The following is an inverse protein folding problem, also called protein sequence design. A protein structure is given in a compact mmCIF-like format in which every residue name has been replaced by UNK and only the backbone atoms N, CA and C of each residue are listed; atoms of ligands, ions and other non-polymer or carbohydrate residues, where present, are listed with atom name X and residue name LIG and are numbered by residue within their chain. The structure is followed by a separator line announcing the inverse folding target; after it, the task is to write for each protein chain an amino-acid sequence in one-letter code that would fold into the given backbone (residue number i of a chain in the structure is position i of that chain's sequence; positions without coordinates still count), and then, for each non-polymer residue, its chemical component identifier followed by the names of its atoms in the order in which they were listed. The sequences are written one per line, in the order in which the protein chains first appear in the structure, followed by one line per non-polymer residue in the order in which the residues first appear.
data_IF_827108003158
#
_entry.id   IF_827108003158
#
_cell.length_a   1.000
_cell.length_b   1.000
_cell.length_c   1.000
_cell.angle_alpha   90.00
_cell.angle_beta   90.00
_cell.angle_gamma   90.00
#
_symmetry.space_group_name_H-M   'P 1'
#
loop_
_entity.id
_entity.type
_entity.pdbx_description
1 polymer ?
#
# COMPACT_ATOMS: atom_id res chain seq x y z
N UNK A 1 71.76 66.12 3.32
CA UNK A 1 72.77 65.39 3.93
C UNK A 1 72.81 65.56 5.48
N UNK A 2 72.91 64.50 6.34
CA UNK A 2 73.07 65.22 7.70
C UNK A 2 74.51 64.40 8.18
N UNK A 3 75.53 65.11 8.51
CA UNK A 3 76.82 64.88 9.18
C UNK A 3 77.54 64.27 7.53
N UNK A 4 77.42 64.45 6.14
CA UNK A 4 78.27 64.06 5.64
C UNK A 4 77.40 62.58 4.52
N UNK A 5 76.27 62.03 5.14
CA UNK A 5 75.80 60.85 4.81
C UNK A 5 74.31 61.02 4.49
N UNK A 6 74.52 60.69 3.43
CA UNK A 6 72.83 60.25 2.71
C UNK A 6 71.81 59.48 3.48
N UNK A 7 70.52 60.31 3.96
CA UNK A 7 69.27 59.92 4.41
C UNK A 7 68.70 58.60 3.59
N UNK A 8 68.48 57.68 4.49
CA UNK A 8 67.62 56.84 3.44
C UNK A 8 66.90 57.19 2.10
N UNK A 9 65.69 58.97 2.54
CA UNK A 9 65.14 58.44 1.25
C UNK A 9 65.87 59.31 0.11
N UNK A 10 67.11 59.74 0.64
CA UNK A 10 68.29 60.86 -0.62
C UNK A 10 68.58 59.16 -0.91
N UNK A 11 69.42 58.39 -0.49
CA UNK A 11 69.64 57.05 -0.96
C UNK A 11 68.82 56.45 -2.33
N UNK A 12 67.39 56.26 -1.67
CA UNK A 12 66.21 55.92 -2.50
C UNK A 12 66.04 56.31 -3.82
N UNK A 13 65.73 57.96 -3.59
CA UNK A 13 65.65 58.66 -4.81
C UNK A 13 67.41 58.47 -5.80
N UNK A 14 68.46 59.04 -5.15
CA UNK A 14 69.69 58.85 -6.35
C UNK A 14 69.58 56.69 -6.54
N UNK A 15 68.99 56.02 -6.30
CA UNK A 15 69.22 54.57 -6.66
C UNK A 15 68.60 54.88 -7.51
N UNK A 16 67.35 55.64 -8.26
CA UNK A 16 66.38 55.88 -8.78
C UNK A 16 67.10 56.31 -10.71
N UNK A 17 68.34 56.62 -10.50
CA UNK A 17 68.75 57.23 -11.24
C UNK A 17 69.82 56.76 -12.66
N UNK A 18 69.43 56.65 -13.73
CA UNK A 18 70.30 55.48 -14.72
C UNK A 18 72.03 55.74 -14.50
N UNK A 19 72.19 57.28 -14.31
CA UNK A 19 73.92 57.45 -13.96
C UNK A 19 74.28 57.13 -12.76
N UNK A 20 73.56 56.26 -11.96
CA UNK A 20 73.79 55.79 -10.33
C UNK A 20 73.66 54.59 -10.12
N UNK A 21 75.23 53.64 -10.21
CA UNK A 21 74.73 52.12 -10.06
C UNK A 21 74.73 51.92 -8.37
N UNK A 22 75.35 52.71 -7.83
CA UNK A 22 75.26 52.48 -6.41
C UNK A 22 75.31 53.01 -5.42
N UNK A 23 74.18 53.80 -4.35
CA UNK A 23 74.46 54.79 -3.26
C UNK A 23 74.50 53.77 -1.76
N UNK A 24 75.86 53.99 -1.74
CA UNK A 24 75.96 53.91 -0.20
C UNK A 24 76.67 55.05 0.67
N UNK A 25 75.92 54.76 2.52
CA UNK A 25 75.58 55.83 3.02
C UNK A 25 76.63 57.49 3.09
N UNK A 26 77.55 57.26 2.52
CA UNK A 26 78.72 58.10 2.25
C UNK A 26 79.09 58.37 0.83
N UNK A 27 78.99 57.32 -0.13
CA UNK A 27 79.67 57.42 -1.76
C UNK A 27 78.63 56.59 -2.58
N UNK A 28 78.65 57.64 -3.48
CA UNK A 28 78.01 57.50 -4.79
C UNK A 28 78.72 56.77 -5.98
N UNK A 29 78.30 55.42 -6.52
CA UNK A 29 79.14 54.68 -7.24
C UNK A 29 78.30 54.67 -8.27
N UNK A 30 78.74 55.61 -9.41
CA UNK A 30 77.81 56.55 -11.15
C UNK A 30 78.43 55.48 -11.88
N UNK A 31 77.49 54.80 -12.91
CA UNK A 31 77.05 54.07 -13.73
C UNK A 31 78.61 54.09 -14.64
N UNK A 32 79.07 53.06 -15.38
CA UNK A 32 80.50 53.53 -16.55
C UNK A 32 79.96 53.82 -18.02
N UNK A 33 78.58 54.20 -18.21
CA UNK A 33 78.10 54.78 -18.76
C UNK A 33 78.00 56.36 -19.02
N UNK A 34 77.51 56.54 -17.36
CA UNK A 34 77.34 57.81 -17.27
C UNK A 34 78.81 58.80 -17.08
N UNK A 35 79.93 57.84 -16.36
CA UNK A 35 81.56 58.31 -16.60
C UNK A 35 81.78 58.52 -17.94
N UNK A 36 81.97 57.88 -19.03
CA UNK A 36 82.18 58.01 -20.05
C UNK A 36 81.44 59.06 -21.19
N UNK A 37 80.21 59.31 -20.85
CA UNK A 37 79.29 60.58 -21.02
C UNK A 37 79.27 61.35 -20.44
N UNK A 38 79.62 62.06 -19.36
CA UNK A 38 80.39 62.82 -18.34
C UNK A 38 81.60 63.16 -18.88
N UNK A 39 82.64 62.92 -19.16
CA UNK A 39 83.53 63.01 -19.38
C UNK A 39 83.75 63.59 -21.54
N UNK A 40 83.04 62.80 -22.07
CA UNK A 40 82.84 63.29 -23.21
C UNK A 40 81.93 65.08 -23.69
N UNK A 41 80.87 64.94 -22.58
CA UNK A 41 80.94 66.62 -22.83
C UNK A 41 81.53 67.32 -21.89
N UNK A 42 82.26 66.95 -20.80
CA UNK A 42 83.68 67.87 -20.52
C UNK A 42 84.30 68.43 -21.14
N UNK A 43 84.81 67.31 -22.26
CA UNK A 43 85.88 67.64 -22.98
C UNK A 43 85.40 68.38 -24.39
N UNK A 44 84.21 68.26 -24.60
CA UNK A 44 83.02 69.19 -25.46
C UNK A 44 83.14 70.69 -24.57
N UNK A 45 83.65 71.17 -23.63
CA UNK A 45 83.64 72.33 -22.68
C UNK A 45 82.52 72.88 -21.81
N UNK A 46 81.74 71.74 -21.79
CA UNK A 46 79.93 71.37 -20.78
C UNK A 46 80.71 71.79 -19.49
N UNK A 47 80.51 72.38 -18.38
CA UNK A 47 80.62 72.91 -17.43
C UNK A 47 80.15 71.00 -16.40
N UNK A 48 81.50 70.41 -15.58
CA UNK A 48 80.42 69.66 -14.63
C UNK A 48 79.37 69.65 -14.04
N UNK A 49 79.30 70.58 -13.64
CA UNK A 49 77.69 70.76 -12.94
C UNK A 49 76.41 71.10 -13.66
N UNK A 50 76.64 71.48 -14.59
CA UNK A 50 75.62 71.39 -15.71
C UNK A 50 75.22 69.93 -16.45
N UNK A 51 76.52 69.10 -16.49
CA UNK A 51 76.05 67.73 -17.39
C UNK A 51 75.67 67.08 -16.04
N UNK A 52 76.12 66.47 -14.55
CA UNK A 52 75.62 66.19 -13.53
C UNK A 52 74.03 66.90 -13.50
N UNK A 53 73.82 67.65 -13.18
CA UNK A 53 72.27 68.54 -12.96
C UNK A 53 71.40 67.60 -14.28
N UNK A 54 72.14 67.51 -15.66
CA UNK A 54 70.96 67.16 -16.67
C UNK A 54 70.82 65.72 -16.42
N UNK A 55 71.33 65.03 -15.64
CA UNK A 55 71.32 63.63 -14.92
C UNK A 55 70.79 63.33 -14.08
N UNK A 56 70.33 64.28 -13.31
CA UNK A 56 69.24 64.18 -11.98
C UNK A 56 69.96 64.50 -11.12
N UNK A 57 71.61 64.71 -10.60
CA UNK A 57 72.50 65.00 -9.99
C UNK A 57 72.58 66.54 -10.05
N UNK A 58 71.80 67.00 -9.07
CA UNK A 58 72.30 68.80 -9.00
C UNK A 58 73.45 68.76 -7.98
N UNK A 59 74.10 69.97 -7.94
CA UNK A 59 74.87 70.63 -7.23
C UNK A 59 74.27 70.61 -5.15
N UNK A 60 73.21 70.70 -5.61
CA UNK A 60 72.38 71.03 -4.04
C UNK A 60 72.13 69.98 -3.67
N UNK A 61 72.39 68.36 -3.87
CA UNK A 61 71.94 66.82 -3.59
C UNK A 61 73.31 66.17 -3.31
N UNK A 62 74.32 66.86 -4.63
CA UNK A 62 75.61 65.58 -4.28
C UNK A 62 76.68 66.93 -3.72
N UNK A 63 76.70 67.94 -3.19
CA UNK A 63 77.47 68.79 -3.33
C UNK A 63 78.18 69.38 -4.78
N UNK A 64 78.76 70.39 -4.83
CA UNK A 64 80.12 71.27 -5.78
C UNK A 64 81.56 70.16 -5.24
N UNK A 65 81.99 70.18 -4.97
CA UNK A 65 82.95 69.54 -4.39
C UNK A 65 83.26 68.12 -4.41
N UNK A 66 82.17 67.41 -4.50
CA UNK A 66 82.31 65.80 -4.65
C UNK A 66 81.70 65.94 -6.45
N UNK A 67 81.42 67.08 -7.50
CA UNK A 67 81.50 66.79 -8.65
C UNK A 67 82.46 67.02 -9.21
N UNK A 68 83.26 68.08 -8.65
CA UNK A 68 84.96 68.46 -8.92
C UNK A 68 85.43 67.02 -8.93
N UNK A 69 85.53 66.44 -7.53
CA UNK A 69 86.48 65.24 -7.27
C UNK A 69 86.15 63.90 -8.61
N UNK A 70 84.94 63.62 -8.84
CA UNK A 70 84.66 62.95 -9.28
C UNK A 70 84.96 62.58 -10.49
N UNK A 71 85.03 64.16 -11.10
CA UNK A 71 85.40 64.76 -12.46
C UNK A 71 87.10 64.49 -12.91
N UNK A 72 87.84 64.90 -11.54
CA UNK A 72 88.87 64.96 -11.42
C UNK A 72 89.56 63.04 -11.74
N UNK A 73 88.93 62.77 -10.86
CA UNK A 73 89.32 61.20 -10.55
C UNK A 73 88.89 60.64 -12.22
N UNK A 74 87.81 60.93 -12.61
CA UNK A 74 87.57 59.98 -14.26
C UNK A 74 88.55 60.60 -15.52
N UNK A 75 89.09 61.96 -15.37
CA UNK A 75 90.31 62.58 -16.22
C UNK A 75 91.16 61.65 -15.48
N UNK A 76 91.67 61.45 -14.65
CA UNK A 76 92.89 60.06 -14.31
C UNK A 76 92.84 58.79 -15.10
N UNK A 77 91.54 58.60 -14.93
CA UNK A 77 91.19 56.94 -14.85
C UNK A 77 90.66 56.87 -16.47
N UNK A 78 90.80 57.84 -16.84
CA UNK A 78 90.65 57.96 -18.73
C UNK A 78 91.92 57.67 -19.09
N UNK A 79 92.90 58.75 -18.33
CA UNK A 79 94.61 58.69 -19.10
C UNK A 79 95.03 57.06 -19.19
N UNK A 80 94.71 56.95 -18.33
CA UNK A 80 95.26 55.11 -17.75
C UNK A 80 94.17 54.11 -18.19
N UNK A 81 93.77 54.21 -19.05
CA UNK A 81 92.59 53.54 -19.78
C UNK A 81 91.86 52.44 -19.36
N UNK A 82 91.05 53.42 -17.70
CA UNK A 82 90.74 52.11 -17.06
C UNK A 82 89.31 53.03 -16.32
N UNK A 83 88.82 53.99 -17.38
CA UNK A 83 87.34 54.31 -17.13
C UNK A 83 86.31 54.09 -17.33
N UNK A 84 86.01 53.42 -16.16
CA UNK A 84 84.25 52.16 -16.00
C UNK A 84 84.84 50.34 -15.55
N UNK A 85 86.20 50.51 -15.49
CA UNK A 85 86.27 49.08 -14.84
C UNK A 85 85.86 48.79 -13.49
N UNK A 86 84.99 47.88 -13.48
CA UNK A 86 84.27 47.82 -12.43
C UNK A 86 85.13 46.34 -11.33
N UNK A 87 86.14 46.53 -10.29
CA UNK A 87 86.84 46.01 -9.71
C UNK A 87 85.60 44.43 -9.23
N UNK A 88 86.60 43.04 -9.50
CA UNK A 88 85.80 41.92 -8.76
C UNK A 88 86.19 41.81 -7.56
N UNK A 89 84.91 41.30 -6.68
CA UNK A 89 85.35 40.84 -5.43
C UNK A 89 85.77 40.27 -4.95
N UNK A 90 87.19 40.48 -3.66
CA UNK A 90 87.67 39.12 -3.26
C UNK A 90 87.17 37.39 -3.35
N UNK A 91 87.64 37.02 -3.80
CA UNK A 91 87.43 35.67 -3.70
C UNK A 91 86.57 34.82 -2.54
N UNK A 92 87.18 35.64 -1.10
CA UNK A 92 86.62 35.33 0.29
C UNK A 92 85.39 36.07 0.66
N UNK A 93 84.76 36.77 -0.44
CA UNK A 93 83.68 37.66 -0.26
C UNK A 93 82.21 37.25 -0.62
N UNK A 94 82.95 36.34 -1.86
CA UNK A 94 81.71 35.94 -2.40
C UNK A 94 81.51 34.37 -2.02
N UNK A 95 82.17 33.73 -1.24
CA UNK A 95 82.06 32.16 -0.71
C UNK A 95 81.25 32.50 0.77
N UNK A 96 81.35 33.60 1.26
CA UNK A 96 80.90 33.83 2.24
C UNK A 96 79.28 34.64 2.43
N UNK A 97 78.87 35.16 1.45
CA UNK A 97 77.82 35.58 0.86
C UNK A 97 76.91 34.23 0.07
N UNK A 98 77.35 33.26 -0.44
CA UNK A 98 76.92 32.07 -1.04
C UNK A 98 76.47 31.34 0.08
N UNK A 99 77.22 31.05 1.38
CA UNK A 99 76.84 30.49 2.39
C UNK A 99 75.75 31.02 3.43
N UNK A 100 75.74 32.79 3.50
CA UNK A 100 74.71 33.12 4.12
C UNK A 100 73.19 33.17 3.68
N UNK A 101 73.69 33.23 2.34
CA UNK A 101 72.23 32.90 1.59
C UNK A 101 71.66 31.39 1.40
N UNK A 102 72.86 30.67 1.57
CA UNK A 102 72.17 28.94 1.39
C UNK A 102 71.36 28.73 3.13
N UNK A 103 72.03 29.33 3.54
CA UNK A 103 71.54 29.41 4.99
C UNK A 103 70.02 29.64 5.69
N UNK A 104 70.25 31.16 5.00
CA UNK A 104 68.66 31.59 4.94
C UNK A 104 67.94 30.66 3.95
N UNK A 105 67.79 30.77 2.93
CA UNK A 105 67.26 29.71 2.15
C UNK A 105 66.48 28.54 2.96
N UNK A 106 67.22 27.57 3.82
CA UNK A 106 67.47 26.76 4.61
C UNK A 106 66.43 26.92 5.80
N UNK A 107 66.82 28.09 6.34
CA UNK A 107 66.00 28.70 7.48
C UNK A 107 64.99 29.15 7.06
N UNK A 108 64.54 29.49 6.45
CA UNK A 108 63.09 29.66 5.49
C UNK A 108 61.83 28.91 5.16
N UNK A 109 63.27 27.43 4.44
CA UNK A 109 62.26 26.17 3.98
C UNK A 109 62.08 25.50 4.93
N UNK A 110 62.99 25.45 6.74
CA UNK A 110 62.33 24.75 7.89
C UNK A 110 61.19 25.64 8.22
N UNK A 111 61.03 26.82 8.35
CA UNK A 111 59.97 27.57 8.37
C UNK A 111 58.59 27.58 7.67
N UNK A 112 58.87 27.06 6.70
CA UNK A 112 57.24 26.75 5.57
C UNK A 112 56.82 25.44 6.04
N UNK A 113 57.89 24.22 5.95
CA UNK A 113 57.91 22.75 6.42
C UNK A 113 57.04 23.04 8.12
N UNK A 114 57.65 23.95 8.91
CA UNK A 114 56.80 24.02 10.79
C UNK A 114 55.23 24.32 9.96
N UNK A 115 54.97 25.90 9.65
CA UNK A 115 54.01 25.76 8.91
C UNK A 115 52.97 24.97 8.67
N UNK A 116 53.45 24.36 7.40
CA UNK A 116 52.96 23.61 6.33
C UNK A 116 52.47 22.34 7.35
N UNK A 117 52.95 21.64 8.74
CA UNK A 117 52.69 20.77 9.47
C UNK A 117 51.33 21.04 10.50
N UNK A 118 51.68 22.53 10.82
CA UNK A 118 50.50 23.55 11.48
C UNK A 118 49.15 23.19 10.89
N UNK A 119 49.05 23.61 9.76
CA UNK A 119 47.67 23.81 8.60
C UNK A 119 47.37 22.38 8.66
N UNK A 120 47.96 21.69 8.10
CA UNK A 120 47.89 19.94 7.91
C UNK A 120 47.42 19.47 9.38
N UNK A 121 47.67 19.84 10.72
CA UNK A 121 47.15 19.42 11.92
C UNK A 121 45.63 20.32 12.43
N UNK A 122 45.85 21.31 11.48
CA UNK A 122 44.05 22.32 12.21
C UNK A 122 43.37 21.49 10.54
N UNK A 123 43.67 21.28 9.73
CA UNK A 123 42.67 20.45 8.49
C UNK A 123 42.23 19.47 9.00
N UNK A 124 43.38 18.30 9.86
CA UNK A 124 42.60 16.93 10.63
C UNK A 124 41.95 17.58 11.15
N UNK A 125 41.96 18.77 12.29
CA UNK A 125 41.26 18.51 13.97
C UNK A 125 39.79 19.27 13.08
N UNK A 126 39.75 20.11 11.72
CA UNK A 126 38.16 20.56 11.03
C UNK A 126 37.60 19.96 10.87
N UNK A 127 38.09 18.54 9.95
CA UNK A 127 37.25 17.54 9.07
C UNK A 127 36.61 16.53 10.84
N UNK A 128 37.54 16.03 11.09
CA UNK A 128 37.13 15.45 12.85
C UNK A 128 36.33 16.52 12.90
N UNK A 129 35.98 17.94 13.86
CA UNK A 129 34.77 18.30 14.02
C UNK A 129 33.76 18.49 13.69
N UNK A 130 33.72 18.50 11.80
CA UNK A 130 32.52 18.25 10.98
C UNK A 130 31.96 16.98 10.73
N UNK A 131 32.89 15.66 11.11
CA UNK A 131 32.56 14.38 10.79
C UNK A 131 31.55 14.53 12.15
N UNK A 132 31.88 14.71 13.37
CA UNK A 132 31.29 14.36 14.43
C UNK A 132 29.68 15.34 14.36
N UNK A 133 29.95 16.85 13.71
CA UNK A 133 28.64 17.48 13.61
C UNK A 133 27.75 17.25 13.11
N UNK A 134 28.04 16.42 11.56
CA UNK A 134 27.60 15.33 10.93
C UNK A 134 26.76 14.22 11.43
N UNK A 135 27.41 13.78 12.52
CA UNK A 135 26.93 12.33 13.13
C UNK A 135 25.89 13.01 13.88
N UNK A 136 26.40 13.79 14.96
CA UNK A 136 25.50 14.60 15.63
C UNK A 136 23.74 14.94 15.21
N UNK A 137 24.08 15.86 13.67
CA UNK A 137 22.85 16.16 13.06
C UNK A 137 22.34 14.67 12.66
N UNK A 138 22.71 14.33 12.06
CA UNK A 138 21.83 12.80 11.32
C UNK A 138 21.22 11.67 12.85
N UNK A 139 21.96 11.58 14.14
CA UNK A 139 21.07 11.38 14.93
C UNK A 139 20.17 12.34 15.52
N UNK A 140 20.21 13.22 15.38
CA UNK A 140 19.49 14.31 15.55
C UNK A 140 17.83 13.91 14.18
N UNK A 141 18.29 13.90 13.15
CA UNK A 141 17.45 13.58 12.25
C UNK A 141 16.78 12.35 12.50
N UNK A 142 17.31 11.09 12.86
CA UNK A 142 17.27 9.80 12.77
C UNK A 142 15.97 9.97 14.09
N UNK A 143 16.28 10.41 15.13
CA UNK A 143 15.71 10.80 16.06
C UNK A 143 14.02 11.69 16.08
N UNK A 144 13.88 12.36 15.00
CA UNK A 144 12.81 13.35 14.81
C UNK A 144 11.93 12.68 14.09
N UNK A 145 12.77 11.70 12.99
CA UNK A 145 12.14 10.98 12.23
C UNK A 145 10.98 9.93 13.02
N UNK A 146 11.68 9.26 13.60
CA UNK A 146 11.22 8.10 14.31
C UNK A 146 9.98 9.04 15.28
N UNK A 147 10.20 10.21 15.78
CA UNK A 147 8.98 10.71 16.76
C UNK A 147 7.85 11.25 15.52
N UNK A 148 8.70 11.74 14.33
CA UNK A 148 7.24 11.87 13.28
C UNK A 148 6.64 10.71 12.91
N UNK A 149 7.27 9.68 12.54
CA UNK A 149 6.54 8.56 12.15
C UNK A 149 5.69 7.71 13.51
N UNK A 150 6.29 7.93 14.39
CA UNK A 150 5.48 7.54 15.97
C UNK A 150 4.02 8.50 15.50
N UNK A 151 4.23 10.13 15.75
CA UNK A 151 2.89 10.54 15.78
C UNK A 151 1.91 10.29 14.52
N UNK A 152 2.60 10.11 13.71
CA UNK A 152 1.60 9.85 12.01
C UNK A 152 1.17 8.52 12.40
N UNK A 153 1.80 7.24 13.00
CA UNK A 153 0.79 6.39 13.58
C UNK A 153 0.32 6.61 14.41
N UNK A 154 -0.09 7.67 15.49
CA UNK A 154 -0.44 7.43 16.23
C UNK A 154 -1.97 8.81 15.84
N UNK A 155 -1.85 9.55 14.95
CA UNK A 155 -2.81 10.34 14.11
C UNK A 155 -3.66 9.51 13.50
N UNK A 156 -3.04 8.33 12.50
CA UNK A 156 -3.43 7.64 11.36
C UNK A 156 -4.39 6.65 12.51
N UNK A 157 -4.32 6.17 13.41
CA UNK A 157 -5.00 5.17 14.22
C UNK A 157 -6.23 6.38 15.16
N UNK A 158 -5.79 7.46 15.44
CA UNK A 158 -6.77 8.61 15.73
C UNK A 158 -7.88 8.35 14.99
N UNK A 159 -7.63 8.88 13.88
CA UNK A 159 -8.15 9.01 12.69
C UNK A 159 -9.03 8.27 12.07
N UNK A 160 -8.51 6.84 12.07
CA UNK A 160 -9.21 5.51 11.95
C UNK A 160 -10.33 5.07 13.50
N UNK A 161 -10.11 5.59 14.54
CA UNK A 161 -10.97 5.68 15.29
C UNK A 161 -12.07 6.46 15.00
N UNK A 162 -12.05 7.75 14.83
CA UNK A 162 -12.78 8.71 15.01
C UNK A 162 -13.55 8.53 13.49
N UNK A 163 -13.03 7.90 12.53
CA UNK A 163 -13.85 7.62 11.51
C UNK A 163 -14.78 6.33 11.74
N UNK A 164 -14.56 5.34 12.50
CA UNK A 164 -15.37 4.52 13.03
C UNK A 164 -16.38 5.08 14.20
N UNK A 165 -15.79 5.70 15.06
CA UNK A 165 -16.83 6.99 15.70
C UNK A 165 -17.89 8.34 14.92
N UNK A 166 -17.28 8.17 13.70
CA UNK A 166 -18.33 9.09 13.04
C UNK A 166 -18.80 7.72 11.94
N UNK A 167 -18.98 7.20 11.92
CA UNK A 167 -19.53 5.61 11.24
C UNK A 167 -20.55 4.90 12.11
N UNK A 168 -20.64 5.26 13.80
CA UNK A 168 -21.06 4.98 14.33
C UNK A 168 -22.14 6.06 14.83
N UNK A 169 -22.01 7.48 14.46
CA UNK A 169 -22.49 8.37 14.79
C UNK A 169 -23.39 8.79 13.55
N UNK A 170 -23.33 8.50 12.47
CA UNK A 170 -23.98 8.67 11.37
C UNK A 170 -25.57 8.14 10.94
N UNK A 171 -25.67 7.62 12.13
CA UNK A 171 -27.37 7.34 12.38
C UNK A 171 -27.35 6.84 13.69
N UNK A 172 -28.17 7.75 14.61
CA UNK A 172 -28.77 7.42 15.77
C UNK A 172 -29.74 6.29 15.51
N UNK A 173 -29.59 4.78 15.47
CA UNK A 173 -30.55 4.04 15.32
C UNK A 173 -29.58 2.95 14.17
N UNK A 174 -28.70 2.83 13.84
CA UNK A 174 -28.44 1.77 12.95
C UNK A 174 -27.14 0.67 13.22
N UNK A 175 -26.12 1.86 13.91
CA UNK A 175 -24.92 0.64 14.47
C UNK A 175 -25.30 0.02 15.46
N UNK A 176 -25.23 -2.02 15.01
CA UNK A 176 -25.60 -2.76 16.47
C UNK A 176 -24.34 -2.39 17.69
N UNK A 177 -25.27 -2.34 19.05
CA UNK A 177 -25.06 -2.54 20.40
C UNK A 177 -23.21 -3.35 20.30
N UNK A 178 -23.43 -4.20 19.82
CA UNK A 178 -22.58 -5.21 19.60
C UNK A 178 -21.00 -4.59 19.23
N UNK A 179 -21.30 -3.54 18.13
CA UNK A 179 -19.91 -2.92 17.74
C UNK A 179 -19.40 -2.05 18.12
N UNK A 180 -20.19 -1.46 19.31
CA UNK A 180 -20.38 -0.09 19.72
C UNK A 180 -19.60 -0.54 21.02
N UNK A 181 -19.90 -1.74 21.83
CA UNK A 181 -19.24 -2.18 22.66
C UNK A 181 -17.84 -2.71 22.14
N UNK A 182 -17.57 -3.01 20.58
CA UNK A 182 -16.08 -3.89 20.71
C UNK A 182 -15.18 -2.56 20.38
N UNK A 183 -16.14 -1.54 20.01
CA UNK A 183 -15.32 -0.29 20.07
C UNK A 183 -13.97 0.37 21.64
N UNK A 184 -15.36 0.07 22.80
CA UNK A 184 -15.10 0.44 23.67
C UNK A 184 -13.80 -0.77 23.94
N UNK A 185 -14.44 -1.68 23.99
CA UNK A 185 -12.84 -2.93 24.49
C UNK A 185 -11.44 -2.77 23.53
N UNK A 186 -12.04 -2.61 22.76
CA UNK A 186 -10.48 -2.61 21.42
C UNK A 186 -9.68 -1.12 22.35
N UNK A 187 -10.41 -0.01 22.39
CA UNK A 187 -9.84 1.45 23.18
C UNK A 187 -8.98 1.27 24.32
N UNK A 188 -10.00 -0.05 25.03
CA UNK A 188 -9.57 -0.35 26.55
C UNK A 188 -8.47 -1.10 26.70
N UNK A 189 -8.10 -1.88 25.23
CA UNK A 189 -7.26 -2.97 25.41
C UNK A 189 -5.78 -1.91 24.47
N UNK A 190 -6.15 -0.50 23.88
CA UNK A 190 -5.03 -0.21 23.66
C UNK A 190 -4.56 1.22 24.95
N UNK A 191 -5.25 1.42 25.71
CA UNK A 191 -4.79 2.09 27.29
C UNK A 191 -5.84 1.61 27.97
N UNK A 192 -4.94 0.89 28.98
CA UNK A 192 -5.93 0.63 30.31
C UNK A 192 -6.18 1.14 31.46
N UNK A 193 -5.42 3.33 31.07
CA UNK A 193 -6.01 3.52 31.60
C UNK A 193 -7.62 4.61 31.25
N UNK A 194 -7.84 3.78 29.77
CA UNK A 194 -9.29 4.54 29.57
C UNK A 194 -10.45 4.27 30.19
N UNK A 195 -11.20 5.21 30.00
CA UNK A 195 -12.50 5.62 30.87
C UNK A 195 -13.26 4.82 30.19
N UNK A 196 -13.74 3.87 30.69
CA UNK A 196 -15.00 3.07 29.98
C UNK A 196 -16.27 3.74 30.32
N UNK A 197 -16.74 4.66 31.72
CA UNK A 197 -18.05 4.72 31.34
C UNK A 197 -18.29 6.15 30.62
N UNK A 198 -17.23 7.16 30.30
CA UNK A 198 -16.85 8.16 29.28
C UNK A 198 -17.42 7.91 28.16
N UNK A 199 -16.79 6.99 27.42
CA UNK A 199 -17.06 5.73 26.28
C UNK A 199 -18.39 4.89 25.90
N UNK A 200 -19.03 4.83 26.96
CA UNK A 200 -20.33 4.20 27.33
C UNK A 200 -21.18 5.32 27.02
N UNK A 201 -21.16 6.86 27.72
CA UNK A 201 -21.72 7.68 27.53
C UNK A 201 -21.45 8.43 25.86
N UNK A 202 -20.46 8.16 25.17
CA UNK A 202 -19.93 8.74 23.59
C UNK A 202 -20.72 8.13 22.93
N UNK A 203 -21.00 6.86 23.24
CA UNK A 203 -21.60 5.90 22.45
C UNK A 203 -23.35 5.77 22.86
N UNK A 204 -23.28 5.89 23.28
CA UNK A 204 -24.67 5.76 23.91
C UNK A 204 -25.23 4.48 24.19
N UNK A 205 -24.29 3.90 24.76
CA UNK A 205 -24.51 2.10 25.42
C UNK A 205 -24.46 2.05 27.36
N UNK A 206 -25.09 1.52 27.51
CA UNK A 206 -25.23 1.02 29.36
C UNK A 206 -23.59 0.48 29.56
N UNK A 207 -23.04 1.01 30.86
CA UNK A 207 -22.06 0.09 30.91
C UNK A 207 -21.94 -1.04 31.90
N UNK A 208 -23.61 -1.44 32.15
CA UNK A 208 -23.90 -2.82 32.92
C UNK A 208 -24.01 -3.29 31.47
N UNK A 209 -24.32 -3.10 30.19
CA UNK A 209 -24.44 -3.87 29.42
C UNK A 209 -23.18 -4.50 28.67
N UNK A 210 -21.84 -3.45 28.88
CA UNK A 210 -20.77 -3.54 28.13
C UNK A 210 -20.58 -4.49 28.60
N UNK A 211 -20.42 -4.66 30.01
CA UNK A 211 -19.71 -5.64 31.11
C UNK A 211 -20.20 -7.08 31.22
N UNK A 212 -21.52 -6.73 30.52
CA UNK A 212 -22.41 -8.40 30.21
C UNK A 212 -21.72 -8.94 29.14
N UNK A 213 -21.71 -7.98 28.22
CA UNK A 213 -21.32 -8.27 26.54
C UNK A 213 -19.72 -8.70 26.85
N UNK A 214 -19.05 -8.07 27.58
CA UNK A 214 -17.30 -8.49 27.85
C UNK A 214 -17.01 -9.51 28.42
N UNK A 215 -18.32 -9.85 29.69
CA UNK A 215 -18.34 -11.71 30.15
C UNK A 215 -18.83 -12.30 29.79
N UNK A 216 -19.79 -12.18 28.67
CA UNK A 216 -19.86 -13.23 27.56
C UNK A 216 -19.52 -13.73 26.77
N UNK A 217 -17.99 -13.11 26.39
CA UNK A 217 -16.86 -13.27 25.47
C UNK A 217 -16.68 -14.67 25.48
N UNK A 218 -16.08 -15.65 26.43
CA UNK A 218 -15.79 -17.21 26.69
C UNK A 218 -17.17 -17.61 26.33
N UNK A 219 -18.09 -17.29 26.53
CA UNK A 219 -19.35 -18.22 26.39
C UNK A 219 -19.79 -18.09 24.85
N UNK A 220 -20.00 -17.03 24.08
CA UNK A 220 -19.64 -16.53 22.66
C UNK A 220 -18.77 -17.47 22.21
N UNK A 221 -17.60 -17.41 22.60
CA UNK A 221 -16.35 -18.34 21.22
C UNK A 221 -16.84 -19.75 21.77
N UNK A 222 -17.35 -20.24 22.71
CA UNK A 222 -17.54 -21.70 22.89
C UNK A 222 -18.90 -22.31 22.22
N UNK A 223 -19.75 -21.01 21.75
CA UNK A 223 -20.59 -21.19 20.89
C UNK A 223 -20.29 -21.18 19.40
N UNK A 224 -19.23 -20.45 19.31
CA UNK A 224 -19.05 -20.05 17.58
C UNK A 224 -18.13 -21.89 17.51
N UNK A 225 -17.40 -22.37 18.39
CA UNK A 225 -16.92 -23.84 18.17
C UNK A 225 -17.61 -24.67 18.68
N UNK A 226 -18.65 -24.77 19.15
CA UNK A 226 -19.81 -25.52 18.77
C UNK A 226 -20.53 -25.85 17.22
N UNK A 227 -20.98 -24.35 16.35
CA UNK A 227 -21.24 -23.87 15.69
C UNK A 227 -20.16 -24.67 14.25
N UNK A 228 -19.36 -24.45 14.87
CA UNK A 228 -18.23 -25.33 13.60
C UNK A 228 -18.35 -26.26 13.60
N UNK A 229 -18.34 -27.11 14.65
CA UNK A 229 -18.34 -28.75 14.75
C UNK A 229 -19.99 -28.70 13.91
N UNK A 230 -20.95 -28.35 14.50
CA UNK A 230 -22.01 -28.88 13.90
C UNK A 230 -22.24 -28.43 12.44
N UNK A 231 -21.54 -27.38 11.69
CA UNK A 231 -21.70 -27.20 10.32
C UNK A 231 -20.81 -28.05 9.48
N UNK A 232 -19.94 -28.85 10.31
CA UNK A 232 -18.79 -29.89 9.35
C UNK A 232 -19.77 -31.17 9.38
N UNK A 233 -20.52 -31.32 10.47
CA UNK A 233 -21.91 -32.65 10.54
C UNK A 233 -22.89 -32.27 9.38
N UNK A 234 -23.20 -31.22 9.43
CA UNK A 234 -24.04 -30.59 8.89
C UNK A 234 -23.95 -30.85 7.03
N UNK A 235 -22.24 -30.43 6.91
CA UNK A 235 -22.01 -30.71 5.67
C UNK A 235 -21.84 -32.05 4.97
N UNK A 236 -21.54 -32.75 6.18
CA UNK A 236 -21.02 -34.02 6.10
C UNK A 236 -21.99 -35.11 5.78
N UNK A 237 -23.52 -34.69 6.41
CA UNK A 237 -25.14 -35.72 6.28
C UNK A 237 -25.53 -34.68 4.88
N UNK A 238 -24.98 -33.27 4.12
CA UNK A 238 -25.42 -33.12 2.88
C UNK A 238 -25.23 -33.95 2.07
N UNK A 239 -23.25 -33.63 1.92
CA UNK A 239 -22.82 -34.44 1.47
C UNK A 239 -22.84 -36.20 0.62
N UNK A 240 -23.06 -36.79 1.97
CA UNK A 240 -23.20 -38.32 2.23
C UNK A 240 -24.51 -38.74 1.05
N UNK A 241 -25.57 -37.72 0.73
CA UNK A 241 -27.02 -37.48 -0.25
C UNK A 241 -26.34 -37.02 -1.55
N UNK A 242 -25.20 -36.81 -1.82
CA UNK A 242 -25.11 -36.11 -2.98
C UNK A 242 -25.75 -34.96 -3.35
N UNK A 243 -25.79 -33.30 -2.39
CA UNK A 243 -25.82 -32.65 -1.88
C UNK A 243 -27.31 -32.40 -2.48
N UNK A 244 -28.13 -33.58 -2.32
CA UNK A 244 -29.89 -33.26 -3.23
C UNK A 244 -30.82 -32.72 -2.18
N UNK A 245 -30.06 -32.79 -0.65
CA UNK A 245 -31.21 -32.88 0.53
C UNK A 245 -31.43 -31.43 0.90
N UNK A 246 -32.67 -30.78 1.32
CA UNK A 246 -32.71 -29.91 2.04
C UNK A 246 -32.84 -30.19 3.40
N UNK A 247 -32.95 -29.11 3.86
CA UNK A 247 -32.76 -28.57 5.30
C UNK A 247 -33.44 -30.04 6.20
N UNK A 248 -34.86 -29.97 5.97
CA UNK A 248 -36.31 -31.36 7.09
C UNK A 248 -34.72 -32.28 6.17
N UNK A 249 -35.16 -32.96 5.22
CA UNK A 249 -33.79 -33.90 4.95
C UNK A 249 -32.43 -34.46 5.61
N UNK A 250 -32.12 -33.45 5.86
CA UNK A 250 -30.43 -32.89 6.52
C UNK A 250 -30.75 -33.28 8.23
N UNK A 251 -32.10 -32.82 8.54
CA UNK A 251 -32.15 -33.19 9.90
C UNK A 251 -32.32 -34.35 9.91
N UNK A 252 -33.02 -35.26 9.44
CA UNK A 252 -33.08 -36.84 9.54
C UNK A 252 -31.88 -37.42 8.88
N UNK A 253 -31.29 -37.14 8.16
CA UNK A 253 -30.10 -37.96 7.83
C UNK A 253 -29.03 -37.46 9.24
N UNK A 254 -29.35 -36.23 9.47
CA UNK A 254 -28.67 -36.29 10.99
C UNK A 254 -28.45 -37.16 12.35
N UNK A 255 -30.29 -37.32 12.52
CA UNK A 255 -30.80 -38.07 13.43
C UNK A 255 -30.57 -39.83 13.03
N UNK A 256 -30.64 -40.12 11.68
CA UNK A 256 -30.41 -41.69 11.40
C UNK A 256 -29.46 -42.41 11.60
N UNK A 257 -28.27 -41.51 10.83
CA UNK A 257 -26.70 -41.56 10.18
C UNK A 257 -25.53 -41.40 11.56
N UNK A 258 -25.69 -40.09 12.05
CA UNK A 258 -24.94 -39.40 13.01
C UNK A 258 -25.51 -39.42 14.45
N UNK A 259 -26.91 -39.90 14.64
CA UNK A 259 -27.63 -40.06 16.09
C UNK A 259 -27.56 -38.94 16.97
N UNK A 260 -27.86 -37.61 16.07
CA UNK A 260 -27.79 -36.37 16.59
C UNK A 260 -29.00 -35.48 15.93
N UNK A 261 -29.41 -35.20 17.21
CA UNK A 261 -30.49 -34.20 17.27
C UNK A 261 -30.32 -32.75 17.20
N UNK A 262 -30.48 -32.07 16.30
CA UNK A 262 -30.49 -30.75 15.63
C UNK A 262 -31.45 -30.03 15.37
N UNK A 263 -32.01 -28.82 15.98
CA UNK A 263 -33.03 -27.91 15.99
C UNK A 263 -32.79 -27.81 14.30
N UNK A 264 -34.33 -27.93 13.54
CA UNK A 264 -34.14 -27.86 11.56
C UNK A 264 -33.90 -26.00 11.59
N UNK A 265 -34.01 -25.10 12.57
CA UNK A 265 -33.44 -23.94 12.54
C UNK A 265 -32.49 -23.53 12.18
N UNK A 266 -31.82 -24.36 13.32
CA UNK A 266 -29.92 -24.52 13.37
C UNK A 266 -29.50 -24.97 11.71
N UNK A 267 -29.97 -26.20 11.87
CA UNK A 267 -29.92 -26.52 10.80
C UNK A 267 -29.60 -26.07 9.30
N UNK A 268 -30.69 -25.21 8.91
CA UNK A 268 -31.49 -24.27 8.10
C UNK A 268 -30.07 -22.88 8.14
N UNK A 269 -29.69 -22.34 9.23
CA UNK A 269 -28.81 -21.38 9.48
C UNK A 269 -27.28 -21.95 9.01
N UNK A 270 -27.03 -22.83 9.52
CA UNK A 270 -25.49 -23.51 9.23
C UNK A 270 -25.19 -24.37 7.67
N UNK A 271 -26.31 -24.90 7.28
CA UNK A 271 -26.49 -24.63 5.72
C UNK A 271 -26.25 -23.66 4.71
N UNK A 272 -26.73 -22.48 5.12
CA UNK A 272 -26.64 -21.35 4.60
C UNK A 272 -25.74 -20.48 4.86
N UNK A 273 -25.05 -20.68 6.04
CA UNK A 273 -23.55 -20.01 6.22
C UNK A 273 -22.73 -20.59 5.67
N UNK A 274 -22.77 -22.04 5.39
CA UNK A 274 -21.98 -22.50 4.83
C UNK A 274 -21.96 -23.14 2.95
N UNK A 275 -22.95 -22.14 2.47
CA UNK A 275 -23.47 -22.17 1.04
C UNK A 275 -24.61 -23.59 0.66
N UNK A 276 -24.59 -24.22 1.75
CA UNK A 276 -25.43 -25.71 1.52
C UNK A 276 -26.73 -25.56 1.13
N UNK A 277 -27.21 -25.29 -0.06
CA UNK A 277 -28.45 -25.81 -0.97
C UNK A 277 -28.85 -26.67 -1.47
N UNK A 278 -29.72 -27.58 -1.19
CA UNK A 278 -30.20 -29.02 -1.82
C UNK A 278 -30.73 -28.42 -3.01
N UNK A 279 -30.75 -29.68 -3.79
CA UNK A 279 -31.40 -29.72 -5.36
C UNK A 279 -32.61 -29.51 -5.23
N UNK A 280 -33.03 -28.08 -5.54
CA UNK A 280 -34.68 -28.13 -5.63
C UNK A 280 -35.10 -28.86 -6.96
N UNK A 281 -36.04 -30.07 -7.41
CA UNK A 281 -36.00 -30.34 -8.36
C UNK A 281 -36.86 -29.73 -9.39
N UNK A 282 -36.90 -28.51 -10.35
CA UNK A 282 -37.69 -27.91 -11.10
C UNK A 282 -38.46 -28.90 -10.97
N UNK A 283 -39.84 -28.11 -10.98
CA UNK A 283 -40.83 -29.06 -11.81
C UNK A 283 -40.44 -28.87 -13.00
N UNK A 284 -40.63 -30.35 -13.39
CA UNK A 284 -40.26 -30.45 -15.15
C UNK A 284 -41.84 -29.70 -15.52
N UNK A 285 -41.97 -28.94 -16.40
CA UNK A 285 -43.33 -28.40 -17.05
C UNK A 285 -43.48 -30.25 -17.33
N UNK A 286 -44.79 -30.60 -17.44
CA UNK A 286 -45.38 -31.48 -17.99
C UNK A 286 -45.42 -31.42 -18.72
N UNK A 287 -44.46 -32.35 -19.87
CA UNK A 287 -44.90 -32.30 -20.74
C UNK A 287 -45.67 -33.38 -21.86
N UNK A 288 -46.68 -33.02 -21.72
CA UNK A 288 -48.03 -34.31 -21.98
C UNK A 288 -46.68 -34.96 -23.31
N UNK A 289 -46.54 -36.56 -23.06
CA UNK A 289 -46.22 -37.48 -24.10
C UNK A 289 -47.65 -37.37 -24.62
N UNK A 290 -48.06 -36.35 -25.10
CA UNK A 290 -49.14 -36.56 -26.32
C UNK A 290 -47.84 -37.41 -27.61
N UNK A 291 -48.37 -38.54 -27.92
CA UNK A 291 -47.91 -39.32 -29.08
C UNK A 291 -48.71 -38.37 -30.09
N UNK A 292 -47.97 -37.71 -30.47
CA UNK A 292 -48.98 -36.71 -32.12
C UNK A 292 -49.10 -37.78 -32.46
N UNK A 293 -50.81 -38.28 -32.35
CA UNK A 293 -50.81 -39.50 -33.91
C UNK A 293 -51.72 -40.67 -33.09
N UNK A 294 -51.93 -40.94 -32.06
CA UNK A 294 -52.42 -41.62 -31.32
C UNK A 294 -54.12 -41.36 -31.14
N UNK A 295 -55.07 -42.14 -32.31
CA UNK A 295 -56.51 -41.38 -32.21
C UNK A 295 -56.97 -41.91 -30.77
N UNK A 296 -57.56 -40.32 -30.36
CA UNK A 296 -58.36 -40.89 -28.97
C UNK A 296 -59.65 -41.33 -29.16
N UNK A 297 -59.86 -42.32 -28.46
CA UNK A 297 -61.36 -43.23 -28.70
C UNK A 297 -62.66 -42.67 -28.55
N UNK A 298 -62.80 -41.52 -27.32
CA UNK A 298 -63.51 -40.29 -27.16
C UNK A 298 -63.30 -39.26 -26.97
N UNK A 299 -64.11 -37.91 -27.68
CA UNK A 299 -63.77 -36.89 -27.77
C UNK A 299 -64.31 -36.31 -26.20
N UNK A 300 -63.48 -35.21 -26.23
CA UNK A 300 -63.11 -34.63 -24.74
C UNK A 300 -64.12 -33.42 -24.60
N UNK A 301 -65.18 -34.10 -24.12
CA UNK A 301 -66.51 -32.78 -24.03
C UNK A 301 -66.35 -32.20 -23.11
N UNK A 302 -66.27 -32.73 -21.57
CA UNK A 302 -66.22 -31.97 -20.38
C UNK A 302 -65.38 -31.16 -20.53
N UNK A 303 -63.96 -30.57 -21.34
CA UNK A 303 -63.36 -29.52 -21.22
C UNK A 303 -62.69 -28.87 -20.24
N UNK A 304 -62.41 -29.78 -19.03
CA UNK A 304 -62.26 -29.36 -17.96
C UNK A 304 -63.17 -28.56 -16.79
N UNK A 305 -64.31 -28.55 -17.67
CA UNK A 305 -65.48 -27.93 -17.04
C UNK A 305 -66.64 -29.53 -16.01
N UNK A 306 -65.45 -29.79 -14.41
CA UNK A 306 -65.93 -30.67 -13.61
C UNK A 306 -67.17 -30.15 -12.83
N UNK A 307 -67.77 -28.97 -12.74
CA UNK A 307 -68.58 -28.43 -11.97
C UNK A 307 -69.63 -28.09 -12.68
N UNK A 308 -70.79 -28.81 -13.01
CA UNK A 308 -71.56 -28.41 -14.15
C UNK A 308 -73.10 -27.40 -12.88
N UNK A 309 -72.73 -27.94 -11.81
CA UNK A 309 -73.22 -26.74 -11.19
C UNK A 309 -74.85 -27.85 -10.72
N UNK A 310 -74.46 -29.50 -10.20
CA UNK A 310 -75.49 -30.33 -9.77
C UNK A 310 -74.93 -31.25 -10.39
N UNK A 311 -75.21 -32.06 -8.70
CA UNK A 311 -74.57 -33.53 -8.75
C UNK A 311 -74.72 -34.36 -9.74
N UNK A 312 -74.03 -35.45 -9.75
CA UNK A 312 -74.07 -36.44 -11.03
C UNK A 312 -73.98 -36.67 -11.94
N UNK A 313 -73.97 -34.85 -12.83
CA UNK A 313 -73.88 -34.55 -14.06
C UNK A 313 -72.41 -34.94 -14.65
N UNK A 314 -71.12 -34.98 -13.90
CA UNK A 314 -69.92 -35.56 -14.37
C UNK A 314 -69.45 -36.02 -13.56
N UNK A 315 -69.20 -37.59 -13.79
CA UNK A 315 -68.42 -38.35 -12.32
C UNK A 315 -67.06 -38.76 -13.39
N UNK A 316 -66.23 -38.78 -12.53
CA UNK A 316 -64.65 -39.21 -12.37
C UNK A 316 -63.98 -40.65 -11.90
N UNK A 317 -63.62 -41.69 -12.71
CA UNK A 317 -62.79 -42.81 -12.07
C UNK A 317 -61.95 -42.49 -12.45
N UNK A 318 -60.77 -43.25 -11.42
CA UNK A 318 -59.23 -43.36 -11.99
C UNK A 318 -58.91 -45.13 -10.97
N UNK A 319 -57.85 -45.40 -11.35
CA UNK A 319 -57.09 -46.36 -10.52
C UNK A 319 -56.04 -46.26 -9.63
N UNK A 320 -56.46 -46.27 -8.44
CA UNK A 320 -54.89 -45.91 -7.15
C UNK A 320 -54.15 -47.04 -7.35
N UNK A 321 -52.67 -46.96 -6.61
CA UNK A 321 -52.01 -47.56 -6.66
C UNK A 321 -51.11 -47.76 -4.76
N UNK A 322 -51.85 -48.41 -4.10
CA UNK A 322 -52.11 -48.30 -2.81
C UNK A 322 -50.98 -49.57 -2.26
N UNK A 323 -49.41 -49.20 -1.40
CA UNK A 323 -48.75 -50.30 -1.41
C UNK A 323 -49.43 -51.11 -0.17
N UNK A 324 -49.66 -52.20 -0.02
CA UNK A 324 -50.13 -53.26 0.82
C UNK A 324 -49.30 -54.57 1.24
N UNK A 325 -48.85 -54.18 2.36
CA UNK A 325 -47.70 -55.28 2.46
C UNK A 325 -48.99 -56.50 2.90
N UNK A 326 -50.03 -56.83 2.83
CA UNK A 326 -50.50 -58.01 3.09
C UNK A 326 -50.90 -58.44 1.61
N UNK A 327 -51.09 -57.59 0.54
CA UNK A 327 -51.08 -57.81 -0.61
C UNK A 327 -50.18 -59.09 -1.51
N UNK A 328 -50.36 -60.08 -2.21
CA UNK A 328 -49.43 -61.08 -2.90
C UNK A 328 -48.18 -59.94 -3.74
N UNK A 329 -48.40 -58.98 -4.09
CA UNK A 329 -47.57 -58.28 -4.55
C UNK A 329 -46.73 -56.81 -4.29
N UNK A 330 -47.46 -56.80 -3.00
CA UNK A 330 -46.61 -55.18 -2.05
C UNK A 330 -47.78 -54.42 -2.50
N UNK A 331 -48.75 -54.44 -3.70
CA UNK A 331 -49.90 -53.63 -3.82
C UNK A 331 -51.35 -53.94 -3.86
N UNK A 332 -52.34 -53.40 -3.63
CA UNK A 332 -53.37 -53.14 -3.82
C UNK A 332 -53.86 -51.94 -4.77
N UNK A 333 -54.79 -52.81 -5.43
CA UNK A 333 -55.16 -51.66 -6.65
C UNK A 333 -57.13 -51.08 -6.52
N UNK A 334 -57.35 -49.88 -5.59
CA UNK A 334 -58.42 -49.58 -5.69
C UNK A 334 -59.10 -48.69 -6.75
N UNK A 335 -60.17 -49.42 -7.73
CA UNK A 335 -60.86 -47.95 -8.51
C UNK A 335 -61.97 -48.19 -7.81
N UNK A 336 -62.27 -46.60 -8.34
CA UNK A 336 -63.52 -45.64 -7.82
C UNK A 336 -64.07 -44.61 -8.71
N UNK A 337 -65.31 -44.09 -8.62
CA UNK A 337 -66.41 -43.68 -9.18
C UNK A 337 -67.05 -42.54 -7.94
N UNK A 338 -66.45 -40.88 -8.93
CA UNK A 338 -66.24 -39.48 -8.01
C UNK A 338 -67.19 -39.24 -8.25
N UNK A 339 -67.94 -38.85 -7.36
CA UNK A 339 -69.06 -37.07 -8.49
C UNK A 339 -68.20 -35.67 -7.64
N UNK A 340 -67.72 -35.38 -9.51
CA UNK A 340 -66.73 -34.02 -9.39
C UNK A 340 -67.36 -32.74 -8.71
N UNK A 341 -69.32 -32.67 -8.70
CA UNK A 341 -69.60 -32.08 -8.01
C UNK A 341 -69.40 -31.70 -6.09
N UNK A 342 -69.56 -33.02 -5.94
CA UNK A 342 -69.29 -33.25 -3.99
C UNK A 342 -68.87 -33.60 -3.94
N UNK A 343 -67.65 -34.10 -4.81
CA UNK A 343 -66.39 -35.31 -3.78
C UNK A 343 -67.16 -36.28 -3.53
N UNK A 344 -67.93 -36.74 -3.29
CA UNK A 344 -68.64 -38.49 -2.90
C UNK A 344 -67.73 -39.11 -3.89
N UNK A 345 -67.19 -40.19 -3.00
CA UNK A 345 -67.28 -41.42 -3.88
C UNK A 345 -68.72 -42.34 -3.84
N UNK A 346 -68.68 -42.64 -5.19
CA UNK A 346 -70.53 -43.12 -5.72
C UNK A 346 -70.21 -44.74 -5.78
N UNK A 347 -69.27 -45.30 -5.89
CA UNK A 347 -68.81 -46.62 -6.10
C UNK A 347 -67.26 -46.92 -5.45
N UNK A 348 -66.55 -48.01 -5.19
CA UNK A 348 -65.66 -48.49 -5.32
C UNK A 348 -65.17 -49.66 -5.26
N UNK A 349 -64.14 -50.48 -5.72
CA UNK A 349 -63.93 -51.68 -5.54
C UNK A 349 -62.08 -51.74 -5.73
N UNK A 350 -62.04 -52.80 -4.65
CA UNK A 350 -60.80 -53.29 -4.79
C UNK A 350 -59.85 -54.91 -5.49
N UNK A 351 -58.54 -54.91 -5.99
CA UNK A 351 -57.94 -55.93 -6.34
C UNK A 351 -56.65 -56.13 -6.26
N UNK A 352 -56.02 -57.35 -6.19
CA UNK A 352 -54.73 -57.08 -6.07
C UNK A 352 -53.91 -57.60 -7.37
N UNK A 353 -54.99 -57.46 -8.54
CA UNK A 353 -53.86 -57.23 -9.79
C UNK A 353 -55.33 -55.92 -10.71
N UNK A 354 -54.76 -55.70 -11.80
CA UNK A 354 -54.93 -54.79 -12.92
C UNK A 354 -55.91 -55.18 -13.70
N UNK A 355 -56.58 -56.04 -13.03
CA UNK A 355 -57.69 -57.13 -14.35
C UNK A 355 -59.00 -56.25 -14.78
N UNK A 356 -59.20 -56.27 -15.82
CA UNK A 356 -60.65 -55.96 -16.78
C UNK A 356 -62.01 -55.62 -15.70
N UNK A 357 -61.77 -56.75 -14.59
CA UNK A 357 -63.15 -56.69 -14.14
C UNK A 357 -63.02 -55.50 -12.62
N UNK A 358 -62.08 -55.20 -12.08
CA UNK A 358 -61.72 -53.91 -11.75
C UNK A 358 -62.88 -52.84 -11.37
N UNK A 359 -62.58 -52.63 -12.91
CA UNK A 359 -63.50 -50.89 -13.60
C UNK A 359 -64.35 -51.58 -13.76
N UNK A 360 -64.93 -52.18 -13.96
CA UNK A 360 -66.27 -52.91 -14.55
C UNK A 360 -67.16 -53.37 -13.70
N UNK A 361 -66.82 -53.91 -12.60
CA UNK A 361 -67.49 -53.91 -11.50
C UNK A 361 -67.59 -52.75 -10.57
N UNK A 362 -66.64 -52.01 -10.68
CA UNK A 362 -66.86 -50.84 -9.64
C UNK A 362 -68.34 -50.10 -10.57
N UNK A 363 -67.83 -49.96 -12.03
CA UNK A 363 -69.24 -49.35 -12.83
C UNK A 363 -70.75 -50.48 -12.46
N UNK A 364 -70.69 -51.26 -12.08
CA UNK A 364 -71.97 -51.62 -11.62
C UNK A 364 -72.69 -51.12 -10.54
N UNK A 365 -72.24 -50.33 -9.45
CA UNK A 365 -72.34 -50.53 -8.07
C UNK A 365 -73.10 -49.17 -7.88
N UNK A 366 -73.08 -48.19 -8.32
CA UNK A 366 -74.25 -46.74 -8.38
C UNK A 366 -74.99 -47.16 -9.49
N UNK A 367 -76.44 -47.52 -8.37
CA UNK A 367 -77.47 -48.33 -9.25
C UNK A 367 -77.77 -47.00 -10.49
N UNK A 368 -78.49 -47.78 -10.93
CA UNK A 368 -79.51 -46.86 -12.34
C UNK A 368 -80.23 -45.46 -11.81
N UNK A 369 -80.25 -45.22 -10.58
CA UNK A 369 -80.81 -43.87 -9.90
C UNK A 369 -80.32 -43.03 -9.64
N UNK A 370 -78.25 -43.16 -10.40
CA UNK A 370 -77.10 -42.33 -9.73
C UNK A 370 -76.68 -42.01 -11.38
N UNK A 371 -76.82 -42.23 -12.52
CA UNK A 371 -76.61 -42.09 -14.00
C UNK A 371 -77.72 -42.03 -14.56
N UNK A 372 -77.68 -40.82 -15.93
CA UNK A 372 -78.70 -40.33 -16.62
C UNK A 372 -77.78 -40.03 -18.04
N UNK A 373 -78.68 -40.36 -19.06
CA UNK A 373 -78.19 -39.79 -20.21
C UNK A 373 -78.04 -38.70 -20.57
N UNK A 374 -77.63 -37.32 -18.89
CA UNK A 374 -77.15 -36.35 -19.24
C UNK A 374 -75.71 -36.32 -18.33
N UNK A 375 -75.14 -37.60 -17.75
CA UNK A 375 -74.18 -37.70 -17.04
C UNK A 375 -72.36 -37.83 -17.80
N UNK A 376 -71.90 -37.42 -17.40
CA UNK A 376 -70.87 -37.74 -18.41
C UNK A 376 -69.79 -38.29 -17.51
N UNK A 377 -69.05 -39.58 -17.87
CA UNK A 377 -67.72 -40.03 -17.20
C UNK A 377 -66.83 -39.60 -17.75
N UNK A 378 -65.59 -38.94 -16.67
CA UNK A 378 -64.54 -38.61 -17.23
C UNK A 378 -63.27 -40.41 -16.59
N UNK A 379 -63.00 -40.77 -17.22
CA UNK A 379 -61.50 -41.45 -17.33
C UNK A 379 -60.04 -41.29 -17.76
N UNK A 380 -59.00 -41.54 -17.69
CA UNK A 380 -58.32 -41.35 -18.30
C UNK A 380 -58.39 -42.08 -19.76
N UNK A 381 -57.21 -42.49 -20.53
CA UNK A 381 -56.92 -42.91 -21.85
C UNK A 381 -56.06 -44.44 -21.98
N UNK A 382 -56.31 -44.69 -20.24
CA UNK A 382 -55.53 -46.13 -19.83
C UNK A 382 -56.18 -47.60 -20.58
N UNK A 383 -55.28 -48.76 -20.55
CA UNK A 383 -56.14 -49.33 -20.78
C UNK A 383 -57.42 -50.33 -20.55
N UNK A 384 -57.46 -50.25 -19.60
CA UNK A 384 -58.76 -50.31 -19.04
C UNK A 384 -60.08 -49.67 -19.29
N UNK A 385 -59.80 -48.57 -19.42
CA UNK A 385 -61.01 -47.39 -19.91
C UNK A 385 -60.48 -47.01 -21.19
N UNK A 386 -60.40 -47.58 -22.21
CA UNK A 386 -59.79 -47.79 -23.59
C UNK A 386 -60.30 -49.12 -24.39
N UNK A 387 -60.49 -50.39 -23.52
CA UNK A 387 -61.03 -51.76 -23.30
C UNK A 387 -62.35 -51.58 -24.13
N UNK A 388 -62.47 -52.73 -25.26
CA UNK A 388 -64.03 -52.73 -25.60
C UNK A 388 -65.23 -52.96 -24.76
N UNK A 389 -65.03 -54.06 -23.98
CA UNK A 389 -65.76 -54.00 -22.57
C UNK A 389 -66.37 -52.72 -22.05
N UNK A 390 -65.38 -52.05 -21.53
CA UNK A 390 -65.62 -50.83 -21.20
C UNK A 390 -66.73 -49.92 -21.69
N UNK A 391 -66.23 -49.77 -23.05
CA UNK A 391 -66.73 -48.55 -23.58
C UNK A 391 -68.31 -49.62 -23.91
N UNK A 392 -68.65 -50.92 -24.00
CA UNK A 392 -69.75 -51.59 -24.08
C UNK A 392 -70.84 -51.50 -23.16
N UNK A 393 -69.78 -51.61 -22.12
CA UNK A 393 -70.80 -51.29 -20.37
C UNK A 393 -71.49 -49.44 -20.66
N UNK A 394 -70.74 -48.71 -20.88
CA UNK A 394 -71.09 -47.39 -20.86
C UNK A 394 -72.46 -47.00 -21.77
N UNK A 395 -71.92 -48.09 -23.10
CA UNK A 395 -73.63 -47.66 -23.95
C UNK A 395 -74.57 -48.52 -23.88
N UNK A 396 -74.53 -49.58 -22.88
CA UNK A 396 -75.40 -50.47 -22.05
C UNK A 396 -76.52 -49.97 -21.20
#
# INVERSE_FOLDING_TARGET
MKNGMFTPKERERLSRLDAVLEVRARQIVYSPEFKKECMRRYRAGERPGVIFASAGLPASLISHKRIERAVYHWKHAEEQGSLGAVKAPSVRHASRIRTLKDEKRRAVERQRAIRRREVEKLKDRLERRKAQAKSREERTIASQAARIKALEDQVKALKANGARARQARRAPGTTPKTLRFQVIADLRAADPSFNVSAACQALEVSRSGYYDWENATPARAARLDSDERDARLVAEAFHSHRARKGNRQVVDALRREHGTVMNRKKVRRLMHCKGLTGLARRRRSYHPVTQDGTPRIATNEVDRDFRQGAPRRVLSTDIAYLPCTAARHGFMYPGAVIDCQTNRILAWNTSENLAEPLVLDTLDQPGEQHVTDQTWICSDQGVHYTARAYRDKLAD
#
